data_IF_916962736730
#
_entry.id   IF_916962736730
#
_cell.length_a   1.000
_cell.length_b   1.000
_cell.length_c   1.000
_cell.angle_alpha   90.00
_cell.angle_beta   90.00
_cell.angle_gamma   90.00
#
_symmetry.space_group_name_H-M   'P 1'
#
loop_
_entity.id
_entity.type
_entity.pdbx_description
1 polymer ?
#
# COMPACT_ATOMS: atom_id res chain seq x y z
N UNK A 1 -0.83 27.48 -2.32
CA UNK A 1 -0.57 26.03 -2.68
C UNK A 1 -0.42 25.82 -1.56
N UNK A 2 -0.99 24.09 -1.74
CA UNK A 2 -1.39 23.33 -0.47
C UNK A 2 0.14 23.26 0.10
N UNK A 3 0.65 23.01 1.41
CA UNK A 3 1.78 22.41 1.29
C UNK A 3 1.52 21.29 2.17
N UNK A 4 0.81 20.58 2.08
CA UNK A 4 0.07 19.58 3.06
C UNK A 4 0.31 18.24 2.18
N UNK A 5 0.44 17.11 2.04
CA UNK A 5 0.34 15.49 1.04
C UNK A 5 -0.35 15.06 2.43
N UNK A 6 -1.01 14.11 2.28
CA UNK A 6 -1.83 13.28 2.69
C UNK A 6 -1.97 11.73 1.28
N UNK A 7 -0.85 11.06 2.33
CA UNK A 7 -1.13 9.36 1.88
C UNK A 7 -1.48 8.20 2.11
N UNK A 8 -2.52 7.31 2.05
CA UNK A 8 -3.32 6.51 2.57
C UNK A 8 -3.18 4.84 1.65
N UNK A 9 -2.95 3.76 2.53
CA UNK A 9 -3.31 2.67 1.75
C UNK A 9 -4.55 1.58 2.54
N UNK A 10 -4.68 1.28 1.84
CA UNK A 10 -5.79 -0.17 2.42
C UNK A 10 -5.89 -1.31 1.51
N UNK A 11 -5.77 -2.56 2.02
CA UNK A 11 -6.40 -3.98 1.08
C UNK A 11 -7.81 -3.77 1.58
N UNK A 12 -8.69 -4.08 0.25
CA UNK A 12 -9.82 -3.95 0.19
C UNK A 12 -10.59 -5.62 -0.22
N UNK A 13 -9.80 -6.38 0.26
CA UNK A 13 -10.14 -7.74 -0.51
C UNK A 13 -11.27 -7.84 -1.34
N UNK A 14 -10.33 -7.26 -2.67
CA UNK A 14 -10.92 -7.57 -3.85
C UNK A 14 -12.55 -7.32 -3.69
N UNK A 15 -13.05 -6.28 -3.81
CA UNK A 15 -14.58 -6.40 -4.02
C UNK A 15 -14.77 -6.39 -4.86
N UNK A 16 -15.85 -7.04 -5.54
CA UNK A 16 -16.34 -7.46 -7.14
C UNK A 16 -17.25 -6.50 -7.62
N UNK A 17 -16.74 -6.35 -8.69
CA UNK A 17 -17.59 -5.26 -9.39
C UNK A 17 -19.19 -5.55 -9.53
N UNK A 18 -19.48 -4.85 -8.85
CA UNK A 18 -21.49 -4.90 -8.38
C UNK A 18 -21.63 -4.89 -6.98
N UNK A 19 -20.54 -5.14 -6.24
CA UNK A 19 -20.96 -5.45 -5.20
C UNK A 19 -21.77 -4.09 -4.38
N UNK A 20 -23.47 -3.91 -4.25
CA UNK A 20 -23.50 -2.55 -3.73
C UNK A 20 -23.49 -2.64 -2.40
N UNK A 21 -23.11 -3.79 -1.82
CA UNK A 21 -23.28 -3.25 -0.08
C UNK A 21 -21.79 -2.41 -0.06
N UNK A 22 -20.74 -3.69 -0.05
CA UNK A 22 -19.07 -2.91 0.02
C UNK A 22 -18.90 -1.93 -0.73
N UNK A 23 -19.22 -1.70 -1.80
CA UNK A 23 -18.61 -0.62 -2.53
C UNK A 23 -18.86 0.93 -1.86
N UNK A 24 -20.26 1.00 -1.92
CA UNK A 24 -20.67 2.31 -1.34
C UNK A 24 -19.92 3.07 0.15
N UNK A 25 -19.81 1.79 0.65
CA UNK A 25 -19.05 1.86 2.30
C UNK A 25 -17.91 2.15 2.32
N UNK A 26 -16.73 1.58 0.95
CA UNK A 26 -15.43 1.38 0.92
C UNK A 26 -15.40 3.23 0.46
N UNK A 27 -16.05 3.27 -0.69
CA UNK A 27 -16.47 5.12 -1.13
C UNK A 27 -16.76 6.58 -0.47
N UNK A 28 -17.78 6.24 0.55
CA UNK A 28 -17.34 6.88 1.52
C UNK A 28 -16.03 7.14 2.54
N UNK A 29 -15.84 5.95 3.21
CA UNK A 29 -14.93 6.14 3.99
C UNK A 29 -13.40 6.84 2.98
N UNK A 30 -13.42 6.17 2.06
CA UNK A 30 -12.08 7.15 0.48
C UNK A 30 -12.75 8.47 0.85
N UNK A 31 -13.87 9.01 0.88
CA UNK A 31 -14.06 9.99 0.71
C UNK A 31 -13.96 11.09 2.32
N UNK A 32 -13.89 10.03 3.11
CA UNK A 32 -13.44 10.38 4.78
C UNK A 32 -12.06 10.96 4.65
N UNK A 33 -11.86 9.92 4.72
CA UNK A 33 -10.22 10.33 4.53
C UNK A 33 -9.67 11.00 3.25
N UNK A 34 -10.67 11.30 2.39
CA UNK A 34 -9.56 12.24 1.36
C UNK A 34 -8.31 12.82 1.30
N UNK A 35 -7.31 11.36 1.28
CA UNK A 35 -5.99 11.38 0.63
C UNK A 35 -6.08 11.59 -0.82
N UNK A 36 -4.55 12.81 -0.70
CA UNK A 36 -4.34 13.05 -2.01
C UNK A 36 -3.80 11.90 -2.54
N UNK A 37 -3.03 10.68 -2.26
CA UNK A 37 -2.41 10.16 -2.62
C UNK A 37 -2.88 8.85 -2.22
N UNK A 38 -3.96 7.59 -2.80
CA UNK A 38 -4.09 6.04 -2.38
C UNK A 38 -3.08 4.51 -2.54
N UNK A 39 -2.89 4.15 -2.21
CA UNK A 39 -2.17 3.14 -2.66
C UNK A 39 -3.37 2.05 -1.87
N UNK A 40 -4.07 1.54 -2.73
CA UNK A 40 -5.48 0.54 -2.63
C UNK A 40 -4.89 -0.96 -3.09
N UNK A 41 -4.72 -1.83 -2.29
CA UNK A 41 -4.41 -3.19 -2.26
C UNK A 41 -5.53 -4.13 -2.24
N UNK A 42 -5.32 -5.17 -3.13
CA UNK A 42 -6.49 -6.39 -3.13
C UNK A 42 -7.76 -5.18 -4.02
N UNK A 43 -7.60 -4.82 -4.83
CA UNK A 43 -8.76 -3.40 -5.44
C UNK A 43 -9.65 -4.40 -6.63
N UNK A 44 -10.74 -3.14 -6.99
CA UNK A 44 -11.19 -2.86 -8.34
C UNK A 44 -11.12 -2.11 -8.77
N UNK A 45 -11.04 -1.46 -9.88
CA UNK A 45 -11.34 -0.36 -10.68
C UNK A 45 -12.77 0.05 -10.52
N UNK A 46 -14.12 -0.37 -10.38
CA UNK A 46 -14.96 0.35 -9.66
C UNK A 46 -14.76 1.32 -8.48
N UNK A 47 -13.60 0.79 -7.26
CA UNK A 47 -13.24 1.63 -6.45
C UNK A 47 -12.62 2.92 -7.06
N UNK A 48 -13.22 3.83 -7.66
CA UNK A 48 -12.55 5.30 -7.46
C UNK A 48 -12.66 6.44 -6.54
N UNK A 49 -11.92 6.67 -6.12
CA UNK A 49 -11.75 8.16 -5.37
C UNK A 49 -12.53 9.01 -5.76
N UNK A 50 -12.59 9.42 -7.35
CA UNK A 50 -13.28 10.72 -7.69
C UNK A 50 -12.66 10.86 -9.09
N UNK A 51 -13.70 11.99 -10.21
CA UNK A 51 -12.89 11.86 -10.86
C UNK A 51 -11.87 12.78 -11.68
N UNK A 52 -11.36 13.49 -9.79
CA UNK A 52 -10.16 14.55 -10.40
C UNK A 52 -8.42 13.33 -9.80
N UNK A 53 -8.85 12.31 -9.83
CA UNK A 53 -8.00 11.43 -9.67
C UNK A 53 -7.49 10.36 -10.77
N UNK A 54 -6.41 10.83 -10.70
CA UNK A 54 -5.80 9.33 -11.74
C UNK A 54 -5.31 8.19 -11.21
N UNK A 55 -4.88 7.18 -12.43
CA UNK A 55 -4.05 5.99 -10.73
C UNK A 55 -3.47 5.31 -11.97
N UNK A 56 -2.76 4.28 -11.55
CA UNK A 56 -2.01 3.04 -12.54
C UNK A 56 -1.87 1.62 -11.51
N UNK A 57 -2.28 0.75 -12.09
CA UNK A 57 -2.53 -0.86 -11.49
C UNK A 57 -1.17 -1.61 -11.72
N UNK A 58 -1.00 -2.54 -11.10
CA UNK A 58 -0.75 -3.81 -11.21
C UNK A 58 -1.07 -4.40 -12.49
N UNK A 59 -0.17 -5.42 -12.98
CA UNK A 59 -0.88 -6.10 -13.88
C UNK A 59 -2.04 -7.01 -13.78
N UNK A 60 -2.93 -7.40 -14.31
CA UNK A 60 -4.01 -8.28 -14.22
C UNK A 60 -3.39 -9.91 -14.24
N UNK A 61 -3.56 -10.34 -13.55
CA UNK A 61 -3.46 -12.13 -13.14
C UNK A 61 -4.96 -12.88 -14.11
N UNK A 62 -4.56 -13.30 -15.11
CA UNK A 62 -5.35 -14.53 -15.57
C UNK A 62 -5.69 -15.63 -14.39
N UNK A 63 -6.95 -16.07 -14.94
CA UNK A 63 -7.58 -16.98 -13.76
C UNK A 63 -8.08 -16.65 -12.49
N UNK A 64 -7.41 -15.80 -11.90
CA UNK A 64 -6.84 -15.02 -10.75
C UNK A 64 -8.36 -14.09 -10.11
N UNK A 65 -7.74 -12.90 -11.10
CA UNK A 65 -8.85 -11.98 -11.01
C UNK A 65 -9.79 -11.99 -11.92
N UNK A 66 -11.22 -11.32 -11.36
CA UNK A 66 -12.23 -10.80 -12.18
C UNK A 66 -12.32 -9.67 -12.60
N UNK A 67 -12.86 -8.80 -13.89
CA UNK A 67 -12.75 -7.78 -14.64
C UNK A 67 -12.70 -6.65 -13.60
N UNK A 68 -11.63 -5.61 -13.80
CA UNK A 68 -10.99 -4.82 -13.15
C UNK A 68 -10.23 -5.01 -11.88
N UNK A 69 -10.33 -6.20 -11.34
CA UNK A 69 -9.54 -6.13 -10.19
C UNK A 69 -7.95 -6.80 -10.38
N UNK A 70 -6.79 -5.66 -9.79
CA UNK A 70 -5.73 -5.81 -9.62
C UNK A 70 -5.64 -5.83 -8.24
N UNK A 71 -3.83 -6.41 -8.08
CA UNK A 71 -3.20 -6.51 -6.30
C UNK A 71 -3.03 -5.29 -6.07
N UNK A 72 -2.50 -4.20 -6.46
CA UNK A 72 -2.15 -2.98 -6.06
C UNK A 72 -2.77 -1.97 -7.22
N UNK A 73 -3.59 -0.62 -6.92
CA UNK A 73 -3.47 0.34 -7.88
C UNK A 73 -2.98 1.76 -6.89
N UNK A 74 -2.27 2.60 -7.36
CA UNK A 74 -1.81 4.01 -7.63
C UNK A 74 -3.43 4.92 -7.76
N UNK A 75 -3.82 5.36 -6.84
CA UNK A 75 -4.88 6.47 -7.25
C UNK A 75 -4.29 8.06 -6.62
N UNK A 76 -3.96 8.69 -7.67
CA UNK A 76 -3.63 10.42 -7.12
C UNK A 76 -4.16 11.39 -7.71
N UNK A 77 -4.73 12.92 -6.85
CA UNK A 77 -5.54 14.03 -7.48
C UNK A 77 -4.54 14.99 -8.41
N UNK A 78 -2.71 13.89 -8.16
CA UNK A 78 -2.06 14.68 -8.94
C UNK A 78 -1.61 13.83 -10.11
N UNK A 79 -0.86 14.47 -11.24
CA UNK A 79 -0.42 13.81 -12.55
C UNK A 79 -0.08 12.43 -12.00
N UNK A 80 0.05 11.37 -12.21
CA UNK A 80 0.78 9.97 -12.54
C UNK A 80 1.13 9.91 -13.36
N UNK A 81 1.96 9.93 -13.50
CA UNK A 81 3.54 9.19 -14.68
C UNK A 81 3.73 8.03 -14.68
N UNK A 82 3.43 6.45 -15.25
CA UNK A 82 4.22 4.81 -15.11
C UNK A 82 5.67 5.89 -15.42
N UNK A 83 6.54 5.11 -14.72
CA UNK A 83 7.72 4.69 -14.91
C UNK A 83 8.32 3.55 -15.69
N UNK A 84 9.16 3.89 -16.58
CA UNK A 84 9.46 2.61 -17.35
C UNK A 84 10.59 1.56 -16.61
N UNK A 85 10.15 1.09 -15.18
CA UNK A 85 10.66 0.22 -14.50
C UNK A 85 10.26 -0.74 -13.99
N UNK A 86 10.85 -1.95 -14.66
CA UNK A 86 9.98 -3.56 -14.39
C UNK A 86 10.22 -3.53 -12.72
N UNK A 87 9.16 -3.60 -12.26
CA UNK A 87 9.37 -3.95 -11.02
C UNK A 87 9.24 -5.34 -10.56
N UNK A 88 9.68 -6.26 -9.61
CA UNK A 88 10.14 -7.55 -9.91
C UNK A 88 9.21 -8.78 -10.15
N UNK A 89 7.92 -7.79 -9.51
CA UNK A 89 6.74 -8.67 -9.87
C UNK A 89 5.42 -8.01 -9.87
N UNK A 90 5.45 -7.19 -11.22
CA UNK A 90 4.13 -6.22 -11.68
C UNK A 90 2.85 -6.88 -11.44
N UNK A 91 2.74 -8.14 -11.45
CA UNK A 91 1.33 -8.85 -10.76
C UNK A 91 0.53 -8.31 -9.27
N UNK A 92 1.70 -7.96 -8.47
CA UNK A 92 1.39 -7.81 -7.17
C UNK A 92 1.80 -5.65 -6.64
N UNK A 93 2.99 -5.79 -7.63
CA UNK A 93 3.36 -4.17 -7.46
C UNK A 93 3.40 -3.50 -8.81
N UNK A 94 3.22 -1.58 -8.50
CA UNK A 94 3.03 -0.87 -9.67
C UNK A 94 4.34 0.40 -8.79
N UNK A 95 4.82 1.50 -9.55
CA UNK A 95 5.10 2.07 -9.00
C UNK A 95 4.97 3.05 -10.53
N UNK A 96 4.76 4.41 -9.77
CA UNK A 96 4.87 5.87 -10.63
C UNK A 96 5.47 7.09 -9.98
N UNK A 97 5.78 7.92 -10.82
CA UNK A 97 6.14 9.43 -10.73
C UNK A 97 5.24 10.33 -10.08
N UNK A 98 4.57 11.14 -9.69
CA UNK A 98 3.57 12.03 -8.97
C UNK A 98 4.29 13.09 -8.72
N UNK A 99 4.02 14.29 -9.59
CA UNK A 99 4.05 15.72 -9.97
C UNK A 99 2.77 16.29 -8.80
N UNK A 100 3.66 17.06 -7.40
CA UNK A 100 2.58 17.78 -6.99
C UNK A 100 3.10 18.36 -6.73
N UNK A 101 2.17 19.89 -5.83
CA UNK A 101 2.30 20.94 -5.63
C UNK A 101 4.01 21.18 -4.47
N UNK A 102 3.52 19.91 -3.67
CA UNK A 102 4.95 20.36 -2.93
C UNK A 102 6.53 19.10 -3.66
N UNK A 103 6.63 18.55 -5.11
CA UNK A 103 7.25 18.08 -5.53
C UNK A 103 6.91 17.09 -6.49
N UNK A 104 7.83 16.62 -6.72
CA UNK A 104 7.50 14.96 -7.76
C UNK A 104 8.16 13.85 -6.79
N UNK A 105 7.88 13.17 -6.80
CA UNK A 105 8.57 11.84 -5.56
C UNK A 105 7.38 10.41 -6.29
N UNK A 106 8.16 9.46 -6.16
CA UNK A 106 8.19 8.17 -6.65
C UNK A 106 6.95 7.34 -5.47
N UNK A 107 5.85 6.89 -5.50
CA UNK A 107 5.25 5.71 -5.45
C UNK A 107 5.62 4.61 -5.48
N UNK A 108 5.63 3.60 -4.75
CA UNK A 108 5.76 2.05 -5.09
C UNK A 108 4.62 1.63 -4.34
N UNK A 109 3.62 1.19 -5.18
CA UNK A 109 2.49 0.12 -4.13
C UNK A 109 2.47 -1.10 -4.20
N UNK A 110 2.76 -2.17 -3.50
CA UNK A 110 2.41 -3.22 -3.36
C UNK A 110 1.46 -4.14 -2.55
N UNK A 111 1.95 -5.68 -2.95
CA UNK A 111 1.60 -6.58 -1.58
C UNK A 111 2.90 -7.56 -1.34
N UNK A 112 3.46 -7.62 -0.31
CA UNK A 112 4.28 -8.83 0.11
C UNK A 112 3.75 -9.88 0.29
N UNK A 113 3.70 -10.82 -0.41
CA UNK A 113 3.29 -12.08 -0.18
C UNK A 113 2.95 -12.80 1.25
N UNK A 114 1.80 -13.61 1.42
CA UNK A 114 1.58 -14.06 2.87
C UNK A 114 1.98 -15.40 2.72
N UNK A 115 2.27 -16.11 4.47
CA UNK A 115 2.63 -17.10 4.71
C UNK A 115 2.81 -18.33 3.73
N UNK A 116 1.01 -18.84 3.24
CA UNK A 116 1.00 -19.78 2.21
C UNK A 116 0.65 -19.60 0.56
N UNK A 117 1.51 -18.34 0.13
CA UNK A 117 1.52 -18.11 -1.05
C UNK A 117 2.36 -19.23 -1.73
N UNK A 118 1.68 -20.38 -2.47
CA UNK A 118 2.37 -21.25 -3.68
C UNK A 118 2.69 -22.47 -2.39
N UNK A 119 2.24 -22.56 -1.21
CA UNK A 119 2.60 -24.06 -0.87
C UNK A 119 1.22 -24.84 -1.16
N UNK A 120 -0.09 -24.42 -1.46
CA UNK A 120 -0.92 -25.44 -1.70
C UNK A 120 -0.97 -25.66 -3.61
N UNK A 121 -0.07 -25.38 -3.89
CA UNK A 121 -0.02 -25.76 -5.35
C UNK A 121 1.86 -26.43 -5.44
N UNK A 122 1.95 -26.89 -4.26
CA UNK A 122 3.47 -27.37 -4.02
C UNK A 122 4.68 -26.57 -4.45
N UNK A 123 4.77 -25.29 -4.34
CA UNK A 123 4.94 -24.22 -5.50
C UNK A 123 6.40 -23.94 -4.49
N UNK A 124 5.72 -23.72 -3.40
CA UNK A 124 6.60 -23.22 -2.08
C UNK A 124 6.44 -23.60 -0.45
N UNK A 125 7.56 -23.60 0.64
CA UNK A 125 7.58 -23.76 1.42
C UNK A 125 6.48 -22.31 2.11
N UNK A 126 5.99 -22.67 3.46
CA UNK A 126 5.56 -21.65 4.03
C UNK A 126 6.33 -20.36 4.18
N UNK A 127 6.72 -18.81 4.27
CA UNK A 127 6.97 -18.28 4.24
C UNK A 127 7.96 -18.02 3.25
N UNK A 128 8.36 -19.12 2.78
CA UNK A 128 9.66 -19.24 1.11
C UNK A 128 9.35 -17.85 0.16
N UNK A 129 8.31 -17.79 -0.26
CA UNK A 129 8.13 -16.64 -0.83
C UNK A 129 7.89 -15.07 -0.44
N UNK A 130 6.99 -15.21 0.79
CA UNK A 130 7.17 -13.78 1.28
C UNK A 130 8.47 -13.14 1.20
N UNK A 131 9.83 -13.77 2.09
CA UNK A 131 11.28 -13.93 2.17
C UNK A 131 11.77 -13.17 1.08
N UNK A 132 11.50 -14.16 -0.22
CA UNK A 132 11.61 -13.53 -1.41
C UNK A 132 11.21 -12.60 -1.97
N UNK A 133 10.23 -12.05 -1.68
CA UNK A 133 9.33 -10.69 -2.02
C UNK A 133 10.20 -9.53 -1.21
N UNK A 134 10.04 -9.53 -0.17
CA UNK A 134 11.17 -8.96 0.81
C UNK A 134 12.51 -8.48 -0.04
N UNK A 135 13.24 -9.46 -0.35
CA UNK A 135 14.87 -9.35 -1.05
C UNK A 135 14.20 -8.44 -2.19
N UNK A 136 14.18 -8.84 -2.84
CA UNK A 136 13.52 -8.55 -4.59
C UNK A 136 12.63 -7.07 -4.15
N UNK A 137 11.82 -6.93 -3.66
CA UNK A 137 11.47 -5.19 -3.83
C UNK A 137 12.36 -4.63 -2.98
N UNK A 138 13.06 -4.82 -2.07
CA UNK A 138 13.99 -4.08 -1.49
C UNK A 138 15.03 -3.71 -2.47
N UNK A 139 15.76 -4.73 -3.35
CA UNK A 139 16.30 -4.47 -4.67
C UNK A 139 15.88 -3.48 -5.60
N UNK A 140 13.91 -3.55 -5.87
CA UNK A 140 13.82 -2.30 -6.61
C UNK A 140 13.34 -0.74 -6.06
N UNK A 141 13.58 -0.76 -5.16
CA UNK A 141 13.34 0.32 -4.32
C UNK A 141 14.74 1.26 -4.33
N UNK A 142 16.13 0.23 -4.58
CA UNK A 142 17.49 0.60 -4.38
C UNK A 142 17.44 1.65 -5.40
N UNK A 143 17.19 0.69 -6.45
CA UNK A 143 17.14 1.13 -7.83
C UNK A 143 16.19 2.35 -8.08
N UNK A 144 15.23 2.56 -7.56
CA UNK A 144 14.59 3.52 -7.74
C UNK A 144 14.64 4.91 -7.46
N UNK A 145 15.07 4.44 -6.21
CA UNK A 145 16.57 5.99 -5.89
C UNK A 145 17.30 6.29 -6.61
N UNK A 146 17.96 5.61 -7.56
CA UNK A 146 19.12 6.56 -8.53
C UNK A 146 17.90 7.28 -9.33
N UNK A 147 16.60 7.08 -8.87
CA UNK A 147 16.00 8.59 -9.69
C UNK A 147 15.98 9.89 -9.10
N UNK A 148 16.47 10.09 -7.97
CA UNK A 148 17.13 11.38 -7.08
C UNK A 148 15.85 11.56 -7.32
N UNK A 149 14.22 11.31 -6.61
CA UNK A 149 13.10 11.17 -6.34
C UNK A 149 13.18 10.92 -4.61
N UNK A 150 12.38 11.29 -3.74
CA UNK A 150 11.80 10.84 -2.74
C UNK A 150 11.01 9.81 -3.36
N UNK A 151 11.12 8.45 -2.41
CA UNK A 151 10.38 7.42 -2.49
C UNK A 151 9.31 6.93 -1.14
N UNK A 152 7.63 6.69 -1.82
CA UNK A 152 7.06 6.21 -0.83
C UNK A 152 7.08 4.85 -0.92
N UNK A 153 6.96 3.77 -0.72
CA UNK A 153 6.57 2.52 -0.58
C UNK A 153 5.18 1.64 0.73
N UNK A 154 4.09 1.76 -0.53
CA UNK A 154 2.90 1.62 0.82
C UNK A 154 2.10 0.05 -0.03
N UNK A 155 1.34 -0.34 0.91
CA UNK A 155 0.32 -1.78 1.16
C UNK A 155 0.53 -2.36 1.67
N UNK A 156 0.08 -3.46 1.12
CA UNK A 156 0.23 -4.81 2.61
C UNK A 156 1.30 -5.54 2.08
N UNK A 157 1.95 -5.80 3.87
CA UNK A 157 3.03 -5.87 3.56
C UNK A 157 3.50 -7.59 4.33
N UNK A 158 1.97 -8.54 4.53
CA UNK A 158 1.53 -9.04 5.41
C UNK A 158 2.39 -9.29 6.79
N UNK A 159 2.91 -8.33 7.12
CA UNK A 159 3.68 -8.26 8.49
C UNK A 159 3.84 -7.61 9.57
N UNK A 160 3.02 -7.70 10.82
CA UNK A 160 2.95 -6.78 12.05
C UNK A 160 5.16 -6.06 12.28
N UNK A 161 4.49 -4.74 12.21
CA UNK A 161 6.36 -4.04 12.44
C UNK A 161 6.49 -3.72 13.85
N UNK A 162 5.05 -4.05 14.44
CA UNK A 162 5.19 -3.03 15.86
C UNK A 162 4.68 -4.33 16.85
N UNK A 163 5.21 -4.13 18.17
CA UNK A 163 4.81 -4.89 19.44
C UNK A 163 3.16 -4.34 19.99
N UNK A 164 2.66 -4.83 20.54
CA UNK A 164 2.91 -6.78 21.26
C UNK A 164 2.47 -7.30 20.16
N UNK A 165 2.04 -7.13 18.48
CA UNK A 165 1.38 -7.99 17.25
C UNK A 165 2.25 -9.03 16.96
N UNK A 166 2.21 -10.07 16.44
CA UNK A 166 2.79 -10.79 16.27
C UNK A 166 2.68 -11.49 14.14
N UNK A 167 1.49 -10.83 13.78
CA UNK A 167 1.22 -11.85 12.74
C UNK A 167 2.45 -11.58 11.53
N UNK A 168 2.78 -12.81 11.03
CA UNK A 168 3.68 -12.30 10.11
C UNK A 168 4.89 -13.64 10.86
N UNK A 169 6.37 -13.33 10.54
CA UNK A 169 7.64 -13.82 11.22
C UNK A 169 8.83 -12.90 11.53
N UNK A 170 9.44 -13.73 12.62
CA UNK A 170 10.77 -13.19 13.05
C UNK A 170 11.46 -12.58 11.91
N UNK A 171 11.62 -14.01 10.98
CA UNK A 171 12.86 -13.80 9.98
C UNK A 171 12.23 -12.63 8.88
N UNK A 172 10.29 -12.25 8.73
CA UNK A 172 10.31 -11.62 7.45
C UNK A 172 10.18 -9.84 8.57
N UNK A 173 10.59 -9.77 9.65
CA UNK A 173 11.06 -8.42 10.74
C UNK A 173 11.94 -7.77 10.40
N UNK A 174 12.91 -9.22 10.38
CA UNK A 174 14.42 -8.97 10.24
C UNK A 174 14.79 -8.39 8.60
N UNK A 175 14.29 -9.36 7.81
CA UNK A 175 14.39 -8.95 6.28
C UNK A 175 13.67 -7.31 6.09
N UNK A 176 12.69 -7.09 6.29
CA UNK A 176 12.02 -5.54 6.33
C UNK A 176 12.83 -4.71 6.79
N UNK A 177 13.05 -5.02 8.27
CA UNK A 177 13.76 -4.04 8.90
C UNK A 177 15.49 -3.85 8.06
N UNK A 178 15.89 -4.56 7.72
CA UNK A 178 17.10 -4.24 6.95
C UNK A 178 17.13 -4.09 5.68
N UNK A 179 15.61 -4.49 5.13
CA UNK A 179 15.62 -3.82 3.76
C UNK A 179 15.04 -2.02 3.93
N UNK A 180 14.55 -2.14 4.70
CA UNK A 180 14.04 -0.31 5.27
C UNK A 180 15.46 0.58 5.34
N UNK A 181 16.37 -0.08 6.03
CA UNK A 181 17.71 0.12 6.53
C UNK A 181 18.62 0.62 5.42
N UNK A 182 19.22 -0.38 4.19
CA UNK A 182 19.29 -0.34 3.00
C UNK A 182 18.74 0.60 2.41
N UNK A 183 17.66 0.77 2.10
CA UNK A 183 16.94 1.47 1.11
C UNK A 183 16.61 3.34 2.23
N UNK A 184 17.48 3.50 3.25
CA UNK A 184 16.99 5.13 4.16
C UNK A 184 15.59 5.32 3.96
N UNK A 185 14.53 4.56 4.26
CA UNK A 185 13.12 4.04 4.46
C UNK A 185 13.25 4.12 5.85
N UNK A 186 11.79 4.38 6.51
CA UNK A 186 11.29 4.52 7.67
C UNK A 186 9.81 4.27 7.67
N UNK A 187 9.36 3.37 8.25
CA UNK A 187 8.09 2.95 8.35
C UNK A 187 7.50 3.86 9.14
N UNK A 188 6.49 4.47 8.66
CA UNK A 188 6.10 5.35 9.86
C UNK A 188 4.98 5.35 10.51
N UNK A 189 4.34 3.89 9.86
CA UNK A 189 2.95 3.66 10.12
C UNK A 189 3.27 2.34 11.17
N UNK A 190 4.47 2.10 11.77
CA UNK A 190 5.04 0.82 12.37
C UNK A 190 4.91 1.42 13.77
N UNK A 191 4.05 1.85 14.71
CA UNK A 191 3.64 2.41 15.37
C UNK A 191 2.49 1.73 16.56
N UNK A 192 2.92 1.42 17.90
CA UNK A 192 2.34 1.12 18.83
C UNK A 192 0.56 2.04 19.11
N UNK A 193 0.83 2.86 19.15
CA UNK A 193 -0.91 3.45 19.48
C UNK A 193 -1.37 3.53 17.57
N UNK A 194 -0.82 2.88 16.65
CA UNK A 194 -2.11 2.18 15.40
C UNK A 194 -3.16 1.38 15.59
N UNK A 195 -2.29 0.36 16.83
CA UNK A 195 -2.54 -0.92 16.89
C UNK A 195 -2.14 -2.49 16.19
N UNK A 196 -3.16 -3.15 15.85
CA UNK A 196 -2.66 -4.14 15.17
C UNK A 196 -2.80 -3.78 13.37
N UNK A 197 -1.99 -3.67 12.93
CA UNK A 197 -1.54 -3.30 11.33
C UNK A 197 -0.22 -4.13 10.41
N UNK A 198 -0.55 -4.76 9.40
CA UNK A 198 0.58 -5.48 8.36
C UNK A 198 0.07 -4.11 7.07
N UNK A 199 -0.67 -3.54 7.12
CA UNK A 199 -0.40 -2.65 5.99
C UNK A 199 0.33 -1.20 6.50
N UNK A 200 1.07 -0.70 5.46
CA UNK A 200 2.36 0.14 6.12
C UNK A 200 2.87 1.05 5.28
N UNK A 201 3.48 2.33 5.64
CA UNK A 201 3.70 3.78 4.65
C UNK A 201 4.78 3.80 5.13
N UNK A 202 5.92 3.61 3.80
CA UNK A 202 7.51 3.49 4.01
C UNK A 202 7.77 5.10 3.44
N UNK A 203 8.27 6.40 3.90
CA UNK A 203 9.26 7.04 3.25
C UNK A 203 10.32 7.04 3.77
N UNK A 204 10.77 7.85 2.68
CA UNK A 204 12.40 7.88 2.45
C UNK A 204 12.41 9.00 3.64
N UNK A 205 14.03 8.90 4.44
CA UNK A 205 14.16 9.98 5.59
C UNK A 205 13.96 11.27 5.79
N UNK A 206 14.33 11.86 4.75
CA UNK A 206 13.60 13.58 4.39
C UNK A 206 12.12 13.66 4.91
N UNK A 207 11.43 12.98 4.23
CA UNK A 207 10.03 12.89 3.95
C UNK A 207 9.48 12.60 5.64
N UNK A 208 10.14 11.54 5.84
CA UNK A 208 9.92 11.19 7.22
C UNK A 208 9.51 11.77 8.16
N UNK A 209 10.48 12.87 8.31
CA UNK A 209 10.55 13.84 9.51
C UNK A 209 9.55 15.42 9.06
N UNK A 210 9.27 14.91 8.40
CA UNK A 210 8.05 16.00 7.60
C UNK A 210 6.32 15.47 8.48
N UNK A 211 7.06 14.30 9.03
CA UNK A 211 5.15 13.91 9.11
C UNK A 211 5.02 14.85 10.26
N UNK A 212 3.19 14.90 10.16
CA UNK A 212 2.60 16.05 11.25
C UNK A 212 1.82 15.01 11.88
N UNK A 213 1.44 13.77 11.50
CA UNK A 213 0.33 12.88 11.84
C UNK A 213 0.49 11.66 11.09
N UNK A 214 -0.26 10.70 12.05
CA UNK A 214 -0.13 9.29 11.23
C UNK A 214 -1.60 8.99 12.19
N UNK A 215 -2.60 8.12 11.12
CA UNK A 215 -3.56 7.45 12.01
C UNK A 215 -4.07 6.21 10.99
N UNK A 216 -5.18 5.54 11.83
CA UNK A 216 -5.59 4.10 11.44
C UNK A 216 -6.86 4.39 11.30
N UNK A 217 -8.06 3.52 10.68
CA UNK A 217 -9.53 3.82 10.21
C UNK A 217 -9.93 1.95 10.49
N UNK A 218 -10.42 1.58 12.35
CA UNK A 218 -10.61 0.46 12.31
C UNK A 218 -11.24 -0.25 11.14
N UNK A 219 -11.59 -1.74 10.62
CA UNK A 219 -12.20 -2.34 10.29
C UNK A 219 -13.76 -2.72 11.25
N UNK A 220 -13.70 -2.71 11.97
CA UNK A 220 -14.81 -3.14 12.53
C UNK A 220 -15.75 -2.11 12.58
N UNK A 221 -15.24 -0.52 12.64
CA UNK A 221 -16.10 0.04 12.08
C UNK A 221 -16.72 0.58 10.59
N UNK A 222 -15.85 0.07 9.82
CA UNK A 222 -16.14 0.02 8.30
C UNK A 222 -17.27 -0.84 8.05
N UNK A 223 -18.74 -0.83 8.11
CA UNK A 223 -19.36 -1.83 8.16
C UNK A 223 -20.06 -1.60 7.22
N UNK A 224 -20.79 -2.71 5.94
CA UNK A 224 -21.82 -2.27 5.25
C UNK A 224 -23.19 -2.44 5.94
N UNK A 225 -24.28 -2.16 4.81
CA UNK A 225 -25.82 -2.66 5.59
C UNK A 225 -26.25 -3.43 6.44
N UNK A 226 -25.47 -4.55 5.97
CA UNK A 226 -25.60 -5.76 6.86
C UNK A 226 -24.59 -6.08 8.25
N UNK A 227 -23.92 -5.27 8.58
CA UNK A 227 -23.27 -4.69 9.94
C UNK A 227 -22.07 -5.32 9.97
N UNK A 228 -21.69 -6.34 8.69
CA UNK A 228 -20.23 -6.80 8.25
C UNK A 228 -19.23 -5.49 7.92
N UNK A 229 -17.76 -5.75 8.25
CA UNK A 229 -17.17 -5.68 7.84
C UNK A 229 -17.11 -5.22 6.37
N UNK A 230 -16.48 -4.03 5.51
CA UNK A 230 -16.36 -4.07 4.25
C UNK A 230 -15.04 -4.54 3.67
N UNK A 231 -13.85 -4.45 4.69
CA UNK A 231 -12.18 -5.31 4.57
C UNK A 231 -12.19 -6.50 5.61
N UNK A 232 -11.16 -7.11 6.06
CA UNK A 232 -10.41 -6.98 7.22
C UNK A 232 -9.03 -6.83 7.44
N UNK A 233 -9.07 -5.94 6.69
CA UNK A 233 -8.28 -4.66 6.81
C UNK A 233 -8.25 -3.47 7.89
N UNK A 234 -7.93 -2.93 8.46
CA UNK A 234 -7.66 -1.46 8.94
C UNK A 234 -7.20 -1.03 7.80
N UNK A 235 -7.31 0.53 7.40
CA UNK A 235 -6.55 1.12 6.56
C UNK A 235 -5.46 2.19 7.44
N UNK A 236 -4.81 2.51 6.79
CA UNK A 236 -4.04 3.88 7.16
C UNK A 236 -3.69 4.77 6.60
N UNK A 237 -3.36 6.06 7.16
CA UNK A 237 -2.75 7.41 6.09
C UNK A 237 -1.52 7.97 7.17
N UNK A 238 -1.17 9.01 6.21
CA UNK A 238 0.05 9.73 6.68
C UNK A 238 -0.12 10.92 6.31
N UNK A 239 -0.24 11.99 6.95
CA UNK A 239 -0.07 13.72 6.86
C UNK A 239 1.58 14.28 6.97
N UNK A 240 1.73 14.74 5.54
CA UNK A 240 3.40 15.75 5.61
C UNK A 240 2.74 17.24 5.40
N UNK A 241 4.05 17.61 6.27
CA UNK A 241 4.09 19.23 6.30
C UNK A 241 5.59 19.55 5.20
N UNK A 242 5.25 20.07 4.24
CA UNK A 242 6.32 20.97 3.35
C UNK A 242 6.42 22.58 3.77
N UNK A 243 5.88 22.82 4.65
CA UNK A 243 6.24 24.22 5.23
C UNK A 243 7.62 24.67 6.01
#
# INVERSE_FOLDING_TARGET
>A
MSTALKIATWNLQRPRAGSWKNIPKILEKIREINADVWVLTETNAAINPGDDYTSISSKFIPDYHTQGETCSTIWSRYPVKPLNFPTFDATVAVCAEITSPVGSFIVYGTIITWRDDGVQEGKAKAWERHYRAIEHQSADWLKLQTKGLPLCVAGDFNETLNEPFTYGSQQGRALLQAAFQANELVCVTAKESLGYNIDHICLQTDWAQKMLCVDTWDQHKCLNDDGKPVSDHNGVYVELSFA
#
